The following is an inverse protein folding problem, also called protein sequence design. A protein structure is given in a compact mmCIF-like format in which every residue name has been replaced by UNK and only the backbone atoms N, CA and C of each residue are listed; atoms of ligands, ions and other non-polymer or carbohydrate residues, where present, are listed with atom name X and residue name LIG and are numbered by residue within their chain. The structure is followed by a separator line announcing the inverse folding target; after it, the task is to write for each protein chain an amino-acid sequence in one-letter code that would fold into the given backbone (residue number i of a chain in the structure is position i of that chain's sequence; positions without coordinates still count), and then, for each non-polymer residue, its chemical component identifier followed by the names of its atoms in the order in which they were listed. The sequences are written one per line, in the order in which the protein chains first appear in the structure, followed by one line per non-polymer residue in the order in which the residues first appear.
data_IF_133608491254
#
_entry.id   IF_133608491254
#
_cell.length_a   1.000
_cell.length_b   1.000
_cell.length_c   1.000
_cell.angle_alpha   90.00
_cell.angle_beta   90.00
_cell.angle_gamma   90.00
#
_symmetry.space_group_name_H-M   'P 1'
#
loop_
_entity.id
_entity.type
_entity.pdbx_description
1 polymer ?
#
# COMPACT_ATOMS: atom_id res chain seq x y z
N UNK A 1 -0.48 28.76 -18.55
CA UNK A 1 1.02 28.40 -17.84
C UNK A 1 0.00 28.56 -16.16
N UNK A 2 -0.41 27.37 -15.65
CA UNK A 2 -1.54 27.22 -14.40
C UNK A 2 0.04 27.08 -13.66
N UNK A 3 -0.13 27.57 -12.27
CA UNK A 3 0.71 27.32 -11.22
C UNK A 3 0.49 26.04 -10.33
N UNK A 4 1.16 25.01 -10.66
CA UNK A 4 0.97 23.65 -10.03
C UNK A 4 1.15 24.31 -8.54
N UNK A 5 -0.10 24.52 -7.70
CA UNK A 5 -0.16 24.47 -6.26
C UNK A 5 0.34 23.24 -5.62
N UNK A 6 1.77 23.17 -5.62
CA UNK A 6 2.47 22.43 -4.73
C UNK A 6 2.18 22.48 -3.38
N UNK A 7 1.42 21.52 -2.90
CA UNK A 7 0.82 21.48 -1.58
C UNK A 7 1.92 21.43 -0.31
N UNK A 8 1.68 22.73 0.51
CA UNK A 8 2.94 23.25 1.75
C UNK A 8 2.88 22.16 2.33
N UNK A 9 4.43 21.80 2.39
CA UNK A 9 4.97 20.32 3.63
C UNK A 9 4.37 20.64 4.76
N UNK A 10 3.34 19.54 5.17
CA UNK A 10 3.16 19.64 6.57
C UNK A 10 4.74 19.50 7.41
N UNK A 11 4.70 20.08 8.42
CA UNK A 11 5.77 20.43 9.21
C UNK A 11 6.01 18.81 9.71
N UNK A 12 5.99 17.87 9.03
CA UNK A 12 6.30 16.54 9.81
C UNK A 12 7.00 15.77 8.34
N UNK A 13 8.43 15.43 8.93
CA UNK A 13 9.19 14.61 7.72
C UNK A 13 8.87 14.15 7.15
N UNK A 14 8.59 13.54 5.53
CA UNK A 14 8.33 12.59 4.68
C UNK A 14 8.65 10.98 5.08
N UNK A 15 7.82 10.24 5.58
CA UNK A 15 8.19 8.92 4.88
C UNK A 15 8.69 8.05 4.06
N UNK A 16 8.29 8.99 2.76
CA UNK A 16 8.48 8.26 1.26
C UNK A 16 8.04 9.72 1.03
N UNK A 17 9.25 9.94 -0.35
CA UNK A 17 9.58 11.09 -1.22
C UNK A 17 9.94 10.31 -2.65
N UNK A 18 9.26 10.59 -3.59
CA UNK A 18 8.99 10.27 -5.31
C UNK A 18 9.43 11.15 -5.78
N UNK A 19 10.79 11.51 -6.19
CA UNK A 19 11.43 12.74 -7.18
C UNK A 19 11.44 12.53 -8.73
N UNK A 20 10.87 13.35 -9.54
CA UNK A 20 10.84 12.89 -10.95
C UNK A 20 10.74 11.60 -11.48
N UNK A 21 10.13 11.10 -10.77
CA UNK A 21 9.60 9.35 -11.32
C UNK A 21 9.59 9.15 -12.90
N UNK A 22 10.35 8.37 -13.14
CA UNK A 22 10.32 8.05 -15.06
C UNK A 22 10.19 6.77 -15.13
N UNK A 23 9.51 6.07 -15.40
CA UNK A 23 9.50 4.18 -15.96
C UNK A 23 9.15 4.21 -16.83
N UNK A 24 10.28 3.29 -18.01
CA UNK A 24 9.81 3.26 -19.56
C UNK A 24 8.34 2.14 -19.54
N UNK A 25 7.96 2.46 -20.27
CA UNK A 25 7.13 1.46 -21.19
C UNK A 25 6.90 1.22 -22.59
N UNK A 26 5.98 0.90 -23.42
CA UNK A 26 6.47 0.22 -24.38
C UNK A 26 5.48 1.64 -25.11
N UNK A 27 6.38 2.21 -25.71
CA UNK A 27 5.62 3.58 -26.68
C UNK A 27 5.75 4.56 -25.83
N UNK A 28 4.42 4.56 -24.53
CA UNK A 28 4.77 6.20 -23.99
C UNK A 28 5.26 5.21 -22.54
N UNK A 29 5.61 6.15 -21.19
CA UNK A 29 6.35 6.45 -20.09
C UNK A 29 5.31 5.47 -19.82
N UNK A 30 5.51 4.56 -18.37
CA UNK A 30 4.29 3.91 -17.57
C UNK A 30 4.39 5.28 -16.35
N UNK A 31 5.32 5.90 -15.75
CA UNK A 31 5.45 6.94 -15.48
C UNK A 31 6.42 7.93 -16.03
N UNK A 32 5.93 9.53 -15.77
CA UNK A 32 6.56 10.59 -16.31
C UNK A 32 7.01 11.55 -15.38
N UNK A 33 7.93 11.59 -14.77
CA UNK A 33 8.04 12.93 -14.15
C UNK A 33 7.43 13.31 -12.78
N UNK A 34 6.97 11.76 -12.08
CA UNK A 34 6.15 12.22 -11.11
C UNK A 34 6.97 12.35 -9.76
N UNK A 35 6.52 13.40 -9.09
CA UNK A 35 7.04 14.03 -7.83
C UNK A 35 5.78 14.03 -6.71
N UNK A 36 5.88 13.63 -5.55
CA UNK A 36 5.22 13.29 -4.86
C UNK A 36 6.06 13.02 -3.40
N UNK A 37 5.40 13.74 -2.18
CA UNK A 37 6.07 12.81 -1.10
C UNK A 37 4.28 12.61 -0.09
N UNK A 38 5.01 11.90 1.18
CA UNK A 38 3.38 11.22 1.85
C UNK A 38 4.65 11.69 3.34
N UNK A 39 3.83 12.38 4.07
CA UNK A 39 4.17 12.50 5.92
C UNK A 39 3.52 11.52 6.70
N UNK A 40 4.22 11.34 7.24
CA UNK A 40 4.30 10.31 8.85
C UNK A 40 2.32 10.21 9.10
N UNK A 41 2.11 9.62 9.35
CA UNK A 41 0.36 9.43 9.69
C UNK A 41 -0.52 9.92 8.65
N UNK A 42 -0.10 10.38 7.39
CA UNK A 42 -0.98 10.99 6.93
C UNK A 42 -1.88 9.38 5.73
N UNK A 43 -2.85 9.83 5.37
CA UNK A 43 -3.53 8.97 4.38
C UNK A 43 -3.91 9.11 2.99
N UNK A 44 -3.37 8.88 2.42
CA UNK A 44 -3.48 9.14 0.85
C UNK A 44 -3.94 8.02 0.04
N UNK A 45 -4.88 8.27 -0.87
CA UNK A 45 -5.59 7.94 -1.94
C UNK A 45 -5.25 8.05 -2.99
N UNK A 46 -4.62 7.12 -3.32
CA UNK A 46 -4.04 7.45 -5.38
C UNK A 46 -5.57 6.98 -6.35
N UNK A 47 -6.06 7.70 -7.09
CA UNK A 47 -7.05 7.68 -8.22
C UNK A 47 -6.61 7.65 -9.37
N UNK A 48 -7.33 7.08 -10.42
CA UNK A 48 -6.82 6.76 -12.13
C UNK A 48 -7.81 5.74 -12.12
N UNK A 49 -7.85 5.73 -13.79
CA UNK A 49 -8.48 4.84 -14.65
C UNK A 49 -7.53 3.59 -14.45
N UNK A 50 -8.20 2.52 -15.10
CA UNK A 50 -7.14 1.61 -15.42
C UNK A 50 -5.88 2.09 -16.23
N UNK A 51 -4.61 0.92 -16.40
CA UNK A 51 -3.43 1.44 -16.58
C UNK A 51 -2.71 2.76 -16.66
N UNK A 52 -3.44 3.86 -15.60
CA UNK A 52 -2.81 4.65 -15.21
C UNK A 52 -1.29 5.37 -14.56
N UNK A 53 -0.75 3.59 -14.59
CA UNK A 53 0.31 3.77 -13.77
C UNK A 53 0.50 3.56 -12.05
N UNK A 54 -0.62 2.75 -11.59
CA UNK A 54 -0.93 3.04 -10.14
C UNK A 54 -0.19 2.34 -9.38
N UNK A 55 -0.10 0.61 -9.79
CA UNK A 55 0.81 -0.12 -9.63
C UNK A 55 1.68 -0.15 -9.74
N UNK A 56 2.23 0.60 -10.69
CA UNK A 56 3.86 0.77 -11.20
C UNK A 56 4.45 1.67 -10.53
N UNK A 57 3.61 3.04 -9.74
CA UNK A 57 4.01 3.96 -8.77
C UNK A 57 4.34 3.03 -7.37
N UNK A 58 3.24 2.55 -6.71
CA UNK A 58 3.09 1.76 -5.44
C UNK A 58 4.68 0.78 -5.76
N UNK A 59 4.74 -0.21 -6.77
CA UNK A 59 5.88 -1.02 -7.43
C UNK A 59 7.41 -0.02 -6.96
N UNK A 60 7.42 1.09 -7.78
CA UNK A 60 8.53 1.95 -7.29
C UNK A 60 8.62 2.30 -5.68
N UNK A 61 7.25 2.58 -5.01
CA UNK A 61 7.53 3.35 -3.59
C UNK A 61 7.77 2.22 -2.83
N UNK A 62 7.68 1.12 -3.25
CA UNK A 62 7.90 -0.35 -2.01
C UNK A 62 8.81 -0.29 -2.56
N UNK A 63 9.88 -0.34 -3.87
CA UNK A 63 11.87 -0.60 -4.29
C UNK A 63 11.61 -1.82 -4.96
N UNK A 64 10.84 -2.21 -5.16
CA UNK A 64 10.22 -3.87 -6.40
C UNK A 64 10.81 -3.66 -7.70
N UNK A 65 10.51 -2.04 -7.89
CA UNK A 65 10.82 -1.36 -9.40
C UNK A 65 11.63 -0.60 -9.21
N UNK A 66 12.87 -0.31 -9.93
CA UNK A 66 13.69 0.55 -10.58
C UNK A 66 13.30 1.64 -11.07
N UNK A 67 12.70 2.87 -11.01
CA UNK A 67 12.92 3.46 -11.91
C UNK A 67 13.51 4.01 -12.91
N UNK A 68 13.62 4.38 -14.18
CA UNK A 68 14.92 4.65 -15.00
C UNK A 68 14.63 6.12 -14.83
N UNK A 69 14.45 7.04 -14.14
CA UNK A 69 15.37 8.55 -13.64
C UNK A 69 14.29 8.69 -12.77
N UNK A 70 14.75 9.65 -12.03
CA UNK A 70 14.31 10.24 -10.57
C UNK A 70 15.06 9.69 -9.72
N UNK A 71 14.32 9.73 -8.43
CA UNK A 71 15.09 9.15 -7.26
C UNK A 71 13.69 8.86 -5.85
N UNK A 72 13.91 7.57 -5.42
CA UNK A 72 13.38 7.55 -4.16
C UNK A 72 13.92 7.70 -2.88
N UNK A 73 13.59 8.34 -1.80
CA UNK A 73 13.48 8.51 -0.82
C UNK A 73 12.45 7.70 0.61
N UNK A 74 13.15 6.97 1.34
CA UNK A 74 12.31 6.18 2.30
C UNK A 74 13.10 6.84 3.81
N UNK A 75 12.15 7.19 4.48
CA UNK A 75 12.56 8.18 5.43
C UNK A 75 13.52 9.12 5.09
N UNK A 76 13.52 9.85 4.17
CA UNK A 76 14.81 10.12 3.58
C UNK A 76 15.98 10.21 3.24
N UNK A 77 15.99 9.03 3.37
CA UNK A 77 17.08 8.11 2.86
C UNK A 77 16.98 7.33 1.62
N UNK A 78 17.76 8.12 0.65
CA UNK A 78 18.28 6.72 -0.80
C UNK A 78 18.45 5.55 -0.56
N UNK A 79 17.79 5.01 -2.02
CA UNK A 79 17.88 3.79 -1.82
C UNK A 79 19.59 3.33 -1.62
N UNK A 80 19.44 2.58 -0.52
CA UNK A 80 20.46 1.37 0.23
C UNK A 80 21.57 0.94 -1.04
N UNK A 81 22.89 1.20 -1.07
CA UNK A 81 23.66 0.49 -2.38
C UNK A 81 23.61 -1.33 -1.80
N UNK A 82 23.63 -1.59 -0.65
CA UNK A 82 23.89 -2.51 0.24
C UNK A 82 22.19 -3.39 -0.13
N UNK A 83 22.86 -4.98 -0.26
CA UNK A 83 21.37 -5.79 -0.60
C UNK A 83 20.85 -5.57 1.12
N UNK A 84 21.64 -5.79 1.96
CA UNK A 84 21.28 -5.49 3.42
C UNK A 84 20.49 -4.27 3.87
N UNK A 85 21.23 -3.04 3.57
CA UNK A 85 20.46 -1.90 3.79
C UNK A 85 19.28 -1.41 2.87
N UNK A 86 19.32 -2.14 1.75
CA UNK A 86 17.72 -2.85 0.97
C UNK A 86 16.81 -3.51 1.77
N UNK A 87 16.97 -4.41 2.37
CA UNK A 87 16.14 -5.39 2.96
C UNK A 87 15.47 -4.64 4.23
N UNK A 88 16.42 -3.79 4.51
CA UNK A 88 16.27 -2.94 5.79
C UNK A 88 14.86 -1.78 5.60
N UNK A 89 15.56 -1.47 4.63
CA UNK A 89 14.58 -0.34 3.92
C UNK A 89 12.88 -0.51 3.60
N UNK A 90 12.99 -1.91 2.94
CA UNK A 90 12.00 -2.90 2.07
C UNK A 90 11.16 -3.28 4.13
N UNK A 91 11.66 -3.33 4.87
CA UNK A 91 11.28 -3.67 5.95
C UNK A 91 10.40 -2.85 6.75
N UNK A 92 10.43 -1.65 6.35
CA UNK A 92 9.83 -0.53 6.68
C UNK A 92 8.39 -0.11 6.27
N UNK A 93 8.29 -0.74 4.56
CA UNK A 93 7.10 -1.01 3.85
C UNK A 93 6.21 -1.87 3.42
N UNK A 94 5.03 -2.06 3.92
CA UNK A 94 4.55 -2.64 4.59
C UNK A 94 3.30 -2.61 2.93
N UNK A 95 3.04 -3.90 2.24
CA UNK A 95 2.47 -3.81 0.48
C UNK A 95 1.42 -4.90 0.87
N UNK A 96 0.23 -4.38 1.02
CA UNK A 96 -0.87 -5.59 0.43
C UNK A 96 -0.87 -5.51 -0.96
N UNK A 97 -1.04 -6.39 -1.78
CA UNK A 97 -0.85 -6.57 -3.77
C UNK A 97 -2.54 -6.70 -3.94
N UNK A 98 -2.99 -6.99 -4.60
CA UNK A 98 -4.31 -7.33 -5.31
C UNK A 98 -4.42 -8.90 -5.45
N UNK A 99 -3.29 -9.55 -5.81
CA UNK A 99 -3.15 -11.07 -5.34
C UNK A 99 -2.85 -11.71 -4.25
N UNK A 100 -3.21 -11.14 -2.88
CA UNK A 100 -2.93 -11.53 -1.33
C UNK A 100 -1.37 -11.78 -1.53
N UNK A 101 -0.95 -12.69 -2.30
CA UNK A 101 0.17 -13.30 -1.97
C UNK A 101 0.71 -14.21 -1.37
N UNK A 102 -0.34 -14.78 -0.37
CA UNK A 102 -0.89 -15.47 0.58
C UNK A 102 -0.30 -17.24 -0.11
N UNK A 103 0.37 -18.07 0.90
CA UNK A 103 0.94 -19.22 0.76
C UNK A 103 -0.18 -20.44 0.90
N UNK A 104 -0.57 -20.40 0.21
CA UNK A 104 -2.43 -21.35 0.88
C UNK A 104 -1.38 -22.92 1.47
N UNK A 105 -0.38 -23.58 1.33
CA UNK A 105 0.15 -24.70 1.76
C UNK A 105 0.64 -24.54 3.12
N UNK A 106 0.85 -22.98 3.87
CA UNK A 106 0.92 -22.35 4.78
C UNK A 106 -0.67 -22.42 5.68
N UNK A 107 0.28 -22.20 7.37
CA UNK A 107 -1.18 -22.25 8.37
C UNK A 107 -0.90 -20.88 8.14
N UNK A 108 -2.40 -19.79 9.05
CA UNK A 108 -2.49 -18.67 8.99
C UNK A 108 -0.83 -18.41 9.88
N UNK A 109 -0.67 -18.83 10.90
CA UNK A 109 0.54 -18.15 11.99
C UNK A 109 1.95 -18.06 10.91
N UNK A 110 2.14 -19.13 10.32
CA UNK A 110 3.43 -19.18 9.32
C UNK A 110 3.43 -17.89 7.85
N UNK A 111 2.05 -17.94 7.29
CA UNK A 111 1.58 -16.88 6.89
C UNK A 111 2.37 -15.58 7.87
N UNK A 112 1.72 -15.43 8.71
CA UNK A 112 1.57 -13.86 9.33
C UNK A 112 3.29 -14.04 9.47
N UNK A 113 4.13 -14.34 10.07
CA UNK A 113 5.35 -14.57 9.96
C UNK A 113 6.23 -14.14 8.69
N UNK A 114 5.41 -14.20 7.97
CA UNK A 114 6.53 -14.44 6.86
C UNK A 114 6.60 -12.67 6.78
N UNK A 115 5.69 -11.92 7.16
CA UNK A 115 5.95 -10.39 7.30
C UNK A 115 7.42 -10.34 8.21
N UNK A 116 7.47 -10.93 9.27
CA UNK A 116 8.75 -10.88 9.89
C UNK A 116 10.14 -11.24 9.31
N UNK A 117 10.04 -11.73 8.37
CA UNK A 117 11.17 -12.98 7.03
C UNK A 117 12.33 -11.36 7.22
N UNK A 118 11.75 -10.18 6.72
CA UNK A 118 12.83 -9.32 6.75
C UNK A 118 14.02 -8.93 7.95
N UNK A 119 13.07 -8.74 8.69
CA UNK A 119 13.74 -8.84 10.26
C UNK A 119 14.25 -9.79 11.09
N UNK A 120 14.00 -11.20 10.70
CA UNK A 120 14.75 -12.42 11.10
C UNK A 120 15.16 -12.67 10.31
N UNK A 121 16.85 -13.30 11.17
CA UNK A 121 17.56 -14.31 10.21
C UNK A 121 17.26 -15.73 9.70
N UNK A 122 18.23 -16.09 9.00
CA UNK A 122 17.77 -17.21 8.17
C UNK A 122 17.31 -18.70 9.04
N UNK A 123 17.64 -19.03 10.20
CA UNK A 123 17.44 -19.90 11.43
C UNK A 123 16.02 -19.78 12.21
N UNK A 124 15.56 -18.68 11.96
CA UNK A 124 14.20 -18.31 12.99
C UNK A 124 13.06 -18.31 11.75
N UNK A 125 13.49 -18.19 10.56
CA UNK A 125 12.60 -18.48 9.37
C UNK A 125 12.47 -19.82 8.87
N UNK A 126 13.35 -20.92 8.86
CA UNK A 126 13.43 -22.14 8.72
C UNK A 126 12.71 -22.54 10.18
N UNK A 127 12.90 -22.09 11.24
CA UNK A 127 12.30 -22.39 12.46
C UNK A 127 10.98 -22.21 12.15
N UNK A 128 10.08 -21.36 12.03
CA UNK A 128 8.50 -21.12 11.51
C UNK A 128 7.81 -21.84 10.92
N UNK A 129 8.83 -22.73 9.50
CA UNK A 129 7.86 -23.84 9.05
C UNK A 129 8.02 -24.89 10.06
N UNK A 130 8.53 -25.23 10.93
CA UNK A 130 8.67 -26.40 11.81
C UNK A 130 8.00 -26.20 13.11
N UNK A 131 7.66 -25.22 13.60
CA UNK A 131 7.12 -24.86 15.20
C UNK A 131 6.44 -23.95 14.64
N UNK A 132 4.88 -23.90 15.79
CA UNK A 132 4.29 -22.34 16.05
C UNK A 132 4.96 -21.30 16.73
N UNK A 133 6.14 -20.40 16.24
CA UNK A 133 6.43 -19.79 16.81
C UNK A 133 6.03 -18.73 16.87
N UNK A 134 6.18 -17.32 17.48
CA UNK A 134 5.48 -16.01 17.88
C UNK A 134 3.88 -16.12 18.30
N UNK A 135 3.35 -17.59 18.54
CA UNK A 135 2.23 -17.16 18.37
C UNK A 135 0.87 -16.43 18.87
N UNK A 136 1.56 -15.56 20.50
CA UNK A 136 0.70 -14.89 20.55
C UNK A 136 0.83 -13.58 20.08
N UNK A 137 1.93 -13.17 19.63
CA UNK A 137 1.54 -11.65 19.07
C UNK A 137 1.24 -12.11 17.13
N UNK A 138 0.86 -13.54 16.84
CA UNK A 138 -0.12 -13.34 15.88
C UNK A 138 -1.25 -13.61 16.00
N UNK A 139 -1.82 -14.08 17.16
CA UNK A 139 -2.90 -14.33 18.14
C UNK A 139 -3.29 -12.72 18.17
N UNK A 140 -2.32 -11.45 18.66
CA UNK A 140 -2.93 -10.29 18.62
C UNK A 140 -3.07 -9.65 17.67
N UNK A 141 -2.35 -9.93 16.49
CA UNK A 141 -2.56 -9.31 14.74
C UNK A 141 -3.99 -9.96 14.64
N UNK A 142 -4.18 -11.00 15.07
CA UNK A 142 -5.30 -11.39 14.07
C UNK A 142 -6.47 -10.12 14.60
N UNK A 143 -6.31 -10.25 15.99
CA UNK A 143 -7.51 -10.15 16.99
C UNK A 143 -7.71 -8.54 15.97
N UNK A 144 -6.77 -7.61 16.06
CA UNK A 144 -6.54 -6.35 15.11
C UNK A 144 -7.07 -6.34 13.87
N UNK A 145 -7.51 -7.76 13.35
CA UNK A 145 -8.03 -7.58 11.96
C UNK A 145 -9.22 -8.21 12.04
N UNK A 146 -10.20 -8.46 13.49
CA UNK A 146 -11.16 -9.26 13.79
C UNK A 146 -11.24 -10.34 13.09
N UNK A 147 -10.53 -11.30 13.51
CA UNK A 147 -9.80 -12.48 13.41
C UNK A 147 -10.13 -13.70 14.35
N UNK A 148 -11.12 -15.04 14.54
CA UNK A 148 -10.59 -15.88 15.41
C UNK A 148 -8.76 -15.92 15.67
N UNK A 149 -8.51 -16.13 16.64
CA UNK A 149 -6.84 -16.74 16.74
C UNK A 149 -7.14 -17.87 17.13
N UNK A 150 -8.22 -18.78 17.25
CA UNK A 150 -8.25 -19.95 16.74
C UNK A 150 -8.07 -20.49 15.51
N UNK A 151 -7.70 -19.90 14.33
CA UNK A 151 -7.29 -19.63 12.66
C UNK A 151 -6.34 -19.87 13.05
N UNK A 152 -5.44 -19.54 14.03
CA UNK A 152 -3.71 -19.41 13.59
C UNK A 152 -2.76 -21.02 12.85
N UNK A 153 -3.69 -22.10 13.59
CA UNK A 153 -3.34 -23.32 12.49
C UNK A 153 -3.85 -23.72 11.38
N UNK A 154 -4.63 -23.27 10.97
CA UNK A 154 -5.64 -23.38 10.19
C UNK A 154 -4.62 -23.21 8.69
N UNK A 155 -4.85 -24.16 7.30
CA UNK A 155 -4.15 -23.86 6.40
C UNK A 155 -5.12 -22.49 5.69
N UNK A 156 -4.49 -21.43 4.82
CA UNK A 156 -4.80 -20.46 4.31
C UNK A 156 -5.73 -20.87 3.22
N UNK A 157 -5.24 -22.23 2.61
CA UNK A 157 -6.71 -22.55 1.78
C UNK A 157 -7.78 -22.63 2.26
N UNK A 158 -8.33 -23.21 3.40
CA UNK A 158 -9.58 -23.15 4.27
C UNK A 158 -9.81 -22.02 4.23
N UNK A 159 -9.77 -21.20 4.07
CA UNK A 159 -10.21 -19.52 4.51
C UNK A 159 -11.42 -19.28 3.37
N UNK A 160 -11.95 -18.02 4.02
CA UNK A 160 -13.43 -17.53 2.92
C UNK A 160 -12.32 -16.42 2.64
N UNK A 161 -12.98 -15.97 1.27
CA UNK A 161 -12.15 -14.54 0.70
C UNK A 161 -11.80 -13.41 1.61
N UNK A 162 -13.32 -12.82 2.35
CA UNK A 162 -12.78 -11.82 3.50
C UNK A 162 -11.55 -12.32 4.16
N UNK A 163 -11.83 -13.47 4.56
CA UNK A 163 -10.55 -13.80 5.79
C UNK A 163 -9.26 -13.95 5.51
N UNK A 164 -9.09 -14.39 4.06
CA UNK A 164 -7.85 -14.31 3.53
C UNK A 164 -7.01 -12.97 3.49
N UNK A 165 -8.37 -11.87 3.24
CA UNK A 165 -7.51 -10.46 2.87
C UNK A 165 -7.07 -9.89 4.17
N UNK A 166 -7.96 -10.10 5.32
CA UNK A 166 -8.03 -10.05 6.82
C UNK A 166 -6.69 -10.35 6.90
N UNK A 167 -5.96 -11.53 6.78
CA UNK A 167 -4.94 -12.15 7.04
C UNK A 167 -3.96 -11.91 6.17
N UNK A 168 -3.83 -11.19 5.07
CA UNK A 168 -2.78 -11.04 3.72
C UNK A 168 -2.63 -8.93 4.92
N UNK A 169 -3.45 -8.50 5.66
CA UNK A 169 -3.28 -7.03 6.43
C UNK A 169 -2.34 -7.52 7.70
N UNK A 170 -2.94 -8.68 7.94
CA UNK A 170 -2.68 -9.34 9.32
C UNK A 170 -0.84 -9.65 8.99
N UNK A 171 -0.57 -10.11 8.10
CA UNK A 171 0.68 -10.21 7.48
C UNK A 171 1.53 -9.18 7.48
N UNK A 172 0.68 -7.86 6.74
CA UNK A 172 1.61 -6.68 6.52
C UNK A 172 1.74 -5.96 7.69
N UNK A 173 0.78 -5.86 8.91
CA UNK A 173 1.00 -5.74 9.89
C UNK A 173 2.16 -6.27 10.82
N UNK A 174 2.28 -7.44 10.85
CA UNK A 174 3.49 -8.42 11.91
C UNK A 174 5.11 -7.64 11.06
N UNK A 175 4.73 -6.74 9.73
CA UNK A 175 6.12 -6.53 9.74
C UNK A 175 6.88 -5.42 10.59
N UNK A 176 5.38 -4.30 11.35
CA UNK A 176 5.84 -3.37 11.79
C UNK A 176 5.95 -2.39 11.12
N UNK A 177 5.21 -2.16 10.03
CA UNK A 177 5.70 -0.73 9.40
C UNK A 177 5.64 0.57 8.96
N UNK A 178 6.49 1.42 8.91
CA UNK A 178 5.96 3.27 8.84
C UNK A 178 5.24 3.23 7.56
N UNK A 179 5.50 2.88 6.76
CA UNK A 179 4.39 2.84 5.19
C UNK A 179 3.59 1.92 4.98
N UNK A 180 2.34 1.94 4.75
CA UNK A 180 1.94 1.09 3.88
C UNK A 180 0.80 1.25 2.58
N UNK A 181 1.58 0.43 2.07
CA UNK A 181 1.28 0.77 0.66
C UNK A 181 -0.39 -0.79 0.22
N UNK A 182 -0.91 -0.26 -0.63
CA UNK A 182 -2.13 -1.24 -0.63
C UNK A 182 -2.65 -0.81 -2.56
N UNK A 183 -2.42 -1.70 -3.27
CA UNK A 183 -2.81 -2.05 -4.35
C UNK A 183 -4.40 -2.57 -4.99
N UNK A 184 -5.15 -1.66 -4.58
CA UNK A 184 -6.77 -2.26 -5.19
C UNK A 184 -7.35 -2.96 -4.16
N UNK A 185 -7.02 -3.07 -3.00
CA UNK A 185 -7.14 -4.11 -1.90
C UNK A 185 -8.65 -4.36 -1.90
N UNK A 186 -9.60 -3.59 -2.25
CA UNK A 186 -11.03 -3.99 -2.64
C UNK A 186 -11.59 -3.77 -3.24
N UNK A 187 -10.67 -4.27 -4.55
CA UNK A 187 -11.31 -4.88 -5.95
C UNK A 187 -12.19 -6.35 -5.41
N UNK A 188 -13.33 -6.37 -6.38
CA UNK A 188 -14.11 -7.37 -6.98
C UNK A 188 -14.62 -8.16 -5.30
N UNK A 189 -14.78 -6.90 -3.95
CA UNK A 189 -15.56 -7.36 -3.11
C UNK A 189 -16.91 -6.42 -3.32
N UNK A 190 -17.56 -7.05 -2.58
CA UNK A 190 -19.21 -6.92 -1.67
C UNK A 190 -18.69 -5.60 -1.05
N UNK A 191 -19.69 -4.38 -1.54
CA UNK A 191 -19.76 -3.16 -0.43
C UNK A 191 -19.77 -3.32 0.46
N UNK A 192 -20.07 -3.97 1.26
CA UNK A 192 -20.37 -3.88 2.90
C UNK A 192 -18.74 -4.61 3.31
N UNK A 193 -18.27 -5.68 3.02
CA UNK A 193 -16.93 -6.16 2.87
C UNK A 193 -15.80 -5.15 2.67
N UNK A 194 -15.71 -4.36 1.43
CA UNK A 194 -14.83 -2.96 1.02
C UNK A 194 -15.29 -1.83 2.00
N UNK A 195 -16.00 -1.99 2.51
CA UNK A 195 -16.64 -0.91 3.09
C UNK A 195 -15.55 -1.27 4.61
N UNK A 196 -16.22 -2.21 5.38
CA UNK A 196 -15.27 -2.75 6.74
C UNK A 196 -13.56 -3.15 6.38
N UNK A 197 -13.09 -3.44 5.29
CA UNK A 197 -11.53 -3.58 5.32
C UNK A 197 -10.96 -2.63 4.65
N UNK A 198 -11.75 -1.11 4.58
CA UNK A 198 -11.07 0.09 4.17
C UNK A 198 -10.83 1.18 5.51
N UNK A 199 -12.26 0.32 6.52
CA UNK A 199 -12.02 1.07 7.58
C UNK A 199 -11.08 0.35 9.01
N UNK A 200 -10.67 -0.73 8.27
CA UNK A 200 -9.93 -1.49 8.87
C UNK A 200 -8.72 -0.90 8.52
N UNK A 201 -8.40 -0.69 7.70
CA UNK A 201 -6.89 -0.46 6.97
C UNK A 201 -6.53 1.15 7.71
N UNK A 202 -7.82 2.27 7.44
CA UNK A 202 -7.60 3.32 7.68
C UNK A 202 -7.51 3.94 9.28
N UNK A 203 -7.75 2.62 10.04
CA UNK A 203 -7.46 2.67 11.82
C UNK A 203 -6.15 2.14 11.72
N UNK A 204 -5.41 1.51 10.77
CA UNK A 204 -4.13 1.19 10.96
C UNK A 204 -3.38 2.23 10.85
N UNK A 205 -3.56 3.09 9.90
CA UNK A 205 -2.85 4.51 9.26
C UNK A 205 -3.45 5.48 10.64
N UNK A 206 -1.97 5.92 10.69
CA UNK A 206 -2.08 7.23 12.08
C UNK A 206 -0.32 7.28 12.74
N UNK A 207 -0.19 8.30 12.83
CA UNK A 207 1.62 8.49 13.02
C UNK A 207 1.88 7.73 14.47
N UNK A 208 3.06 6.83 13.95
CA UNK A 208 4.21 7.49 12.62
C UNK A 208 3.49 7.16 11.46
N UNK A 209 2.41 6.19 11.19
CA UNK A 209 2.04 4.78 10.16
C UNK A 209 1.30 5.56 9.12
N UNK A 210 2.26 5.43 7.74
CA UNK A 210 1.06 6.55 6.44
C UNK A 210 0.61 5.00 5.75
N UNK A 211 -0.49 5.91 5.13
CA UNK A 211 -0.99 4.79 3.89
C UNK A 211 -0.75 5.45 2.62
N UNK A 212 -0.96 4.68 1.71
CA UNK A 212 -0.80 5.06 0.20
C UNK A 212 -1.94 4.07 -0.19
N UNK A 213 -2.87 4.18 -0.72
CA UNK A 213 -3.98 3.24 -1.02
C UNK A 213 -4.48 3.55 -2.60
N UNK A 214 -4.35 2.57 -3.48
CA UNK A 214 -4.93 2.16 -4.83
C UNK A 214 -6.55 2.45 -4.88
N UNK A 215 -7.42 2.99 -5.28
CA UNK A 215 -8.60 3.10 -5.57
C UNK A 215 -9.25 3.40 -7.09
N UNK A 216 -10.11 2.74 -7.55
CA UNK A 216 -10.90 2.54 -8.37
C UNK A 216 -12.15 3.52 -8.51
N UNK A 217 -12.49 3.31 -7.40
CA UNK A 217 -13.87 4.27 -6.53
C UNK A 217 -13.85 5.58 -5.92
N UNK A 218 -13.86 6.62 -6.52
CA UNK A 218 -13.92 8.11 -6.11
C UNK A 218 -15.05 7.96 -4.82
N UNK A 219 -16.22 7.25 -5.16
CA UNK A 219 -16.90 7.63 -3.60
C UNK A 219 -16.47 7.04 -2.29
N UNK A 220 -15.54 6.33 -2.25
CA UNK A 220 -14.66 5.66 -1.26
C UNK A 220 -13.32 6.61 -0.60
N UNK A 221 -13.28 7.57 -0.89
CA UNK A 221 -12.78 8.90 -0.30
C UNK A 221 -12.51 9.51 1.49
N UNK A 222 -13.58 8.86 1.30
CA UNK A 222 -14.26 9.33 3.03
C UNK A 222 -13.19 8.84 3.92
N UNK A 223 -12.73 9.59 4.93
CA UNK A 223 -11.54 9.24 5.86
C UNK A 223 -10.04 9.01 5.32
N UNK A 224 -9.79 9.60 3.93
CA UNK A 224 -8.41 10.06 3.47
C UNK A 224 -8.13 11.31 3.91
N UNK A 225 -7.26 11.90 4.14
CA UNK A 225 -6.66 13.65 4.23
C UNK A 225 -6.22 13.79 2.81
N UNK A 226 -5.78 13.10 2.34
CA UNK A 226 -5.50 13.33 0.53
C UNK A 226 -5.79 12.84 -0.20
N UNK A 227 -6.10 13.21 -1.78
CA UNK A 227 -5.77 12.34 -2.56
C UNK A 227 -5.23 12.85 -4.20
N UNK A 228 -4.55 11.77 -4.59
CA UNK A 228 -3.71 12.48 -5.84
C UNK A 228 -4.18 11.43 -7.24
N UNK A 229 -4.61 11.92 -8.13
CA UNK A 229 -5.00 11.54 -9.66
C UNK A 229 -4.04 11.34 -10.09
N UNK A 230 -3.86 10.26 -10.53
CA UNK A 230 -2.42 9.49 -11.84
C UNK A 230 -3.13 9.39 -13.02
N UNK A 231 -3.15 9.95 -13.89
CA UNK A 231 -3.25 9.50 -15.49
C UNK A 231 -2.16 9.08 -16.54
N UNK A 232 -2.24 8.14 -17.49
CA UNK A 232 -1.26 8.02 -18.63
C UNK A 232 0.24 8.57 -17.55
N UNK A 233 0.46 8.03 -16.12
CA UNK A 233 1.76 8.44 -15.54
C UNK A 233 2.14 9.52 -15.25
N UNK A 234 1.05 10.15 -15.27
CA UNK A 234 1.14 11.55 -14.73
C UNK A 234 0.44 12.06 -14.02
N UNK A 235 0.50 12.58 -12.71
CA UNK A 235 -0.50 13.27 -11.66
C UNK A 235 -0.99 14.84 -11.88
N UNK A 236 -2.30 14.61 -12.31
CA UNK A 236 -3.44 15.17 -12.67
C UNK A 236 -3.75 16.70 -11.69
N UNK A 237 -3.60 16.00 -10.66
CA UNK A 237 -3.91 17.15 -8.78
C UNK A 237 -3.50 16.06 -8.19
N UNK A 238 -2.74 16.55 -7.07
CA UNK A 238 -2.52 16.14 -5.57
C UNK A 238 -3.14 17.47 -4.33
N UNK A 239 -4.16 17.00 -3.87
CA UNK A 239 -5.07 17.88 -2.91
C UNK A 239 -5.75 17.21 -1.98
N UNK A 240 -5.93 17.95 -0.80
CA UNK A 240 -7.07 17.82 0.29
C UNK A 240 -8.18 16.84 -0.21
N UNK A 241 -9.07 15.74 0.25
CA UNK A 241 -10.34 15.41 -0.37
C UNK A 241 -11.37 16.46 0.11
N UNK A 242 -11.26 16.88 0.90
CA UNK A 242 -12.42 18.26 1.04
C UNK A 242 -12.04 19.54 -0.03
N UNK A 243 -10.96 19.47 -1.27
CA UNK A 243 -10.83 20.38 -2.26
C UNK A 243 -11.02 19.56 -3.39
N UNK A 244 -11.78 18.32 -3.53
CA UNK A 244 -12.01 17.93 -4.77
C UNK A 244 -13.27 17.52 -5.19
N UNK A 245 -13.54 18.22 -6.01
CA UNK A 245 -14.76 18.44 -6.72
C UNK A 245 -14.92 16.77 -8.06
N UNK A 246 -16.63 17.45 -8.29
CA UNK A 246 -17.08 15.96 -9.61
C UNK A 246 -15.96 16.43 -10.80
N UNK A 247 -16.04 17.88 -11.02
CA UNK A 247 -15.30 18.04 -11.99
C UNK A 247 -13.92 17.20 -12.58
N UNK A 248 -13.11 17.70 -11.42
CA UNK A 248 -11.78 16.90 -11.18
C UNK A 248 -12.15 15.68 -11.18
N UNK A 249 -12.81 14.51 -10.78
CA UNK A 249 -13.49 13.16 -10.79
C UNK A 249 -13.03 12.82 -12.70
N UNK A 250 -13.94 14.01 -13.02
CA UNK A 250 -14.65 13.30 -14.11
C UNK A 250 -13.96 13.79 -15.43
N UNK A 251 -12.95 14.55 -15.16
CA UNK A 251 -11.59 15.17 -16.00
C UNK A 251 -10.49 13.59 -15.96
N UNK A 252 -10.29 13.28 -14.85
CA UNK A 252 -9.55 12.73 -14.14
C UNK A 252 -9.79 10.61 -14.96
N UNK A 253 -11.37 10.41 -15.13
CA UNK A 253 -11.42 9.49 -15.43
C UNK A 253 -12.30 9.55 -16.76
N UNK A 254 -12.50 10.52 -17.93
CA UNK A 254 -12.86 11.13 -18.91
C UNK A 254 -14.19 10.46 -19.42
N UNK A 255 -14.86 10.19 -20.52
CA UNK A 255 -16.15 9.26 -20.70
C UNK A 255 -16.52 7.99 -19.94
N UNK A 256 -15.52 7.32 -19.75
CA UNK A 256 -15.69 6.45 -18.77
C UNK A 256 -16.19 6.20 -17.62
N UNK A 257 -16.55 7.24 -16.64
CA UNK A 257 -17.17 7.71 -15.58
C UNK A 257 -18.72 7.68 -15.42
N UNK A 258 -19.47 7.77 -16.59
CA UNK A 258 -20.45 8.03 -16.81
C UNK A 258 -21.64 6.84 -17.67
N UNK A 259 -21.00 5.52 -17.09
CA UNK A 259 -21.70 4.67 -16.90
C UNK A 259 -22.50 3.84 -15.84
N UNK A 260 -23.38 3.94 -15.49
CA UNK A 260 -24.38 3.97 -13.79
C UNK A 260 -23.88 2.09 -13.98
#
# INVERSE_FOLDING_TARGET
MGAMHVHSPNTTPPVLALEAITVKGRGRPRLDGVTLQIAAGERVALLGPSGAGKSTLLAVANGLLTPSGGQVLWDQQPRAHSARGRLRQQARIGTLWQDLRLIDELTVQQNLNAGCLARWGWPRAVLNLLLPIDSAACAETLQRMDLDPGLLNQSVAALSGGQRQRVAMARMLRQEPTLLLADEPLANLDPRLAADLLELLLEQAGAPRALLLSLHRPDLLQGFDRAIGLRNGQIQFDQPVSEIGPEQIQRLYGAEATSP
#
